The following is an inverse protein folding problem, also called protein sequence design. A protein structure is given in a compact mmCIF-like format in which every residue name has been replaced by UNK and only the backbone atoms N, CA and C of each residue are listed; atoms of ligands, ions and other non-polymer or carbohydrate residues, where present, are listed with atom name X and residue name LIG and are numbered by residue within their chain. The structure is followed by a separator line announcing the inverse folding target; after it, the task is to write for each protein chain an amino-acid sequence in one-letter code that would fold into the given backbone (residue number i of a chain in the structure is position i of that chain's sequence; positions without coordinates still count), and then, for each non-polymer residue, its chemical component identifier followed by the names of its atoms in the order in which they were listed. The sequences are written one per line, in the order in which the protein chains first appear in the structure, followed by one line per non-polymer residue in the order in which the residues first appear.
data_IF_306024975107
#
_entry.id   IF_306024975107
#
_cell.length_a   1.000
_cell.length_b   1.000
_cell.length_c   1.000
_cell.angle_alpha   90.00
_cell.angle_beta   90.00
_cell.angle_gamma   90.00
#
_symmetry.space_group_name_H-M   'P 1'
#
loop_
_entity.id
_entity.type
_entity.pdbx_description
1 polymer ?
#
# COMPACT_ATOMS: atom_id res chain seq x y z
N UNK A 1 1.04 -12.48 -3.30
CA UNK A 1 1.97 -12.64 -1.57
C UNK A 1 0.48 -12.95 -0.51
N UNK A 2 0.80 -13.70 0.09
CA UNK A 2 -0.28 -13.31 1.27
C UNK A 2 -0.02 -13.10 2.67
N UNK A 3 -1.17 -12.44 3.35
CA UNK A 3 -0.51 -11.81 4.80
C UNK A 3 -0.35 -12.75 5.12
N UNK A 4 -0.92 -14.25 5.33
CA UNK A 4 -0.11 -15.44 5.98
C UNK A 4 0.93 -15.55 5.86
N UNK A 5 1.70 -15.68 4.94
CA UNK A 5 3.28 -15.91 4.55
C UNK A 5 4.45 -14.62 5.31
N UNK A 6 3.44 -13.47 5.33
CA UNK A 6 4.53 -12.23 5.69
C UNK A 6 4.55 -12.16 7.34
N UNK A 7 3.31 -12.74 7.60
CA UNK A 7 2.85 -12.97 9.16
C UNK A 7 4.18 -14.24 10.03
N UNK A 8 3.77 -15.53 9.04
CA UNK A 8 5.02 -16.34 9.59
C UNK A 8 6.73 -15.58 9.31
N UNK A 9 7.09 -14.90 8.83
CA UNK A 9 8.04 -14.20 8.99
C UNK A 9 8.51 -13.27 9.84
N UNK A 10 7.46 -13.05 10.77
CA UNK A 10 7.32 -12.12 12.36
C UNK A 10 7.17 -10.91 12.06
N UNK A 11 6.84 -10.31 10.96
CA UNK A 11 6.27 -8.91 10.46
C UNK A 11 4.67 -8.68 10.89
N UNK A 12 4.19 -7.59 11.67
CA UNK A 12 2.80 -7.26 11.63
C UNK A 12 2.12 -6.74 10.01
N UNK A 13 1.11 -7.43 10.03
CA UNK A 13 0.40 -7.01 8.32
C UNK A 13 -0.98 -6.57 9.24
N UNK A 14 -0.96 -5.32 8.00
CA UNK A 14 -2.83 -5.16 7.93
C UNK A 14 -2.71 -5.23 5.99
N UNK A 15 -4.34 -6.09 6.18
CA UNK A 15 -4.61 -6.45 4.52
C UNK A 15 -5.79 -5.51 4.13
N UNK A 16 -5.94 -5.34 3.40
CA UNK A 16 -7.49 -4.35 2.76
C UNK A 16 -7.39 -5.00 1.39
N UNK A 17 -8.97 -4.97 0.85
CA UNK A 17 -9.38 -5.17 -0.55
C UNK A 17 -10.09 -4.04 -0.94
N UNK A 18 -9.82 -2.72 0.03
CA UNK A 18 -10.51 -1.21 -0.68
C UNK A 18 -9.67 -0.46 -0.22
N UNK A 19 -8.87 0.14 -1.57
CA UNK A 19 -7.49 1.41 -1.42
C UNK A 19 -8.15 2.72 -0.27
N UNK A 20 -10.20 2.62 -0.10
CA UNK A 20 -10.27 3.51 0.35
C UNK A 20 -9.82 3.32 1.84
N UNK A 21 -10.39 2.01 2.49
CA UNK A 21 -10.27 1.64 3.68
C UNK A 21 -8.50 2.10 3.99
N UNK A 22 -7.89 1.28 3.67
CA UNK A 22 -6.00 1.35 3.14
C UNK A 22 -5.90 2.60 3.30
N UNK A 23 -5.91 4.13 2.61
CA UNK A 23 -6.38 5.43 3.00
C UNK A 23 -6.58 5.71 4.02
N UNK A 24 -7.54 5.42 4.57
CA UNK A 24 -8.00 5.75 6.07
C UNK A 24 -6.99 5.69 6.99
N UNK A 25 -6.61 3.67 7.12
CA UNK A 25 -6.24 3.43 7.52
C UNK A 25 -4.35 4.14 8.06
N UNK A 26 -4.06 4.20 6.71
CA UNK A 26 -2.67 4.46 6.57
C UNK A 26 -2.27 6.26 6.83
N UNK A 27 -3.69 6.95 7.05
CA UNK A 27 -3.65 8.05 7.79
C UNK A 27 -4.05 8.54 8.77
N UNK A 28 -4.37 7.86 9.69
CA UNK A 28 -4.98 7.40 11.17
C UNK A 28 -3.55 7.41 12.15
N UNK A 29 -3.37 8.29 13.15
CA UNK A 29 -1.97 8.08 13.96
C UNK A 29 -2.18 6.37 14.54
N UNK A 30 -2.52 5.46 14.61
CA UNK A 30 -2.69 3.71 14.86
C UNK A 30 -1.38 3.26 13.95
N UNK A 31 -1.50 3.78 13.04
CA UNK A 31 -0.64 3.31 11.95
C UNK A 31 0.62 3.54 11.90
N UNK A 32 1.30 4.56 12.39
CA UNK A 32 2.68 5.34 12.66
C UNK A 32 3.71 4.13 12.71
N UNK A 33 3.46 3.20 13.08
CA UNK A 33 4.39 1.73 12.93
C UNK A 33 4.69 1.14 11.47
N UNK A 34 3.50 1.64 10.75
CA UNK A 34 3.59 0.99 9.42
C UNK A 34 4.90 1.58 8.43
N UNK A 35 5.77 0.39 8.40
CA UNK A 35 7.22 0.69 6.72
C UNK A 35 7.29 0.74 5.67
N UNK A 36 6.04 -0.20 5.26
CA UNK A 36 6.16 -0.45 3.98
C UNK A 36 4.35 -1.02 3.85
N UNK A 37 4.13 -0.34 2.67
CA UNK A 37 2.98 -0.69 1.98
C UNK A 37 3.14 -1.69 0.55
N UNK A 38 2.71 -2.96 0.42
CA UNK A 38 2.61 -3.41 -0.75
C UNK A 38 1.12 -3.06 -1.37
N UNK A 39 1.21 -2.56 -2.54
CA UNK A 39 -0.35 -2.57 -3.34
C UNK A 39 -0.19 -2.75 -4.69
N UNK A 40 -1.19 -3.56 -5.09
CA UNK A 40 -1.59 -4.01 -6.78
C UNK A 40 -1.79 -2.03 -7.28
N UNK A 41 -0.58 -2.36 -8.70
CA UNK A 41 -1.03 -1.35 -9.47
C UNK A 41 -2.64 -0.53 -9.86
N UNK A 42 -3.52 -1.64 -10.00
CA UNK A 42 -4.84 -1.81 -10.82
C UNK A 42 -5.68 -2.43 -9.44
N UNK A 43 -6.62 -1.69 -8.70
CA UNK A 43 -7.68 -1.87 -7.76
C UNK A 43 -8.78 -1.02 -8.41
N UNK A 44 -10.04 -1.17 -7.65
CA UNK A 44 -11.46 -0.61 -7.76
C UNK A 44 -10.72 1.02 -7.13
N UNK A 45 -11.35 2.04 -7.69
CA UNK A 45 -11.62 3.73 -6.88
C UNK A 45 -10.17 3.83 -7.41
N UNK A 46 -9.29 3.24 -6.82
CA UNK A 46 -7.72 4.27 -7.45
C UNK A 46 -6.51 3.25 -7.66
N UNK A 47 -5.72 3.58 -8.69
CA UNK A 47 -4.29 3.14 -8.37
C UNK A 47 -3.76 2.97 -7.37
N UNK A 48 -2.69 1.74 -7.27
CA UNK A 48 -1.79 1.89 -6.27
C UNK A 48 -0.67 2.78 -6.15
N UNK A 49 -0.55 3.61 -7.22
CA UNK A 49 0.60 4.84 -7.74
C UNK A 49 -0.31 5.94 -6.94
N UNK A 50 -1.65 6.03 -7.72
CA UNK A 50 -2.53 7.19 -6.40
C UNK A 50 -2.45 7.14 -4.98
N UNK A 51 -3.00 5.77 -4.63
CA UNK A 51 -2.88 5.50 -3.22
C UNK A 51 -1.49 6.31 -2.75
N UNK A 52 -0.38 5.79 -3.35
CA UNK A 52 1.20 6.56 -2.54
C UNK A 52 1.08 7.76 -3.16
N UNK A 53 0.47 8.90 -3.88
CA UNK A 53 0.42 9.58 -3.63
C UNK A 53 -0.25 10.60 -2.71
N UNK A 54 -1.32 9.60 -2.56
CA UNK A 54 -2.22 10.64 -1.16
C UNK A 54 -1.42 10.14 0.21
N UNK A 55 -0.87 8.84 0.28
CA UNK A 55 -0.59 8.72 1.94
C UNK A 55 1.38 9.42 1.77
N UNK A 56 1.82 9.64 0.97
CA UNK A 56 2.91 10.63 0.50
C UNK A 56 2.73 11.99 1.12
N UNK A 57 1.70 12.64 0.94
CA UNK A 57 1.27 13.44 1.89
C UNK A 57 1.41 13.88 2.97
N UNK A 58 1.21 12.61 4.06
CA UNK A 58 0.56 13.08 4.91
C UNK A 58 2.01 12.05 5.82
N UNK A 59 2.72 11.18 5.24
CA UNK A 59 3.89 10.28 5.28
C UNK A 59 5.03 10.24 3.93
N UNK A 60 5.35 10.87 3.96
CA UNK A 60 6.35 10.98 2.97
C UNK A 60 7.59 9.91 3.36
N UNK A 61 7.80 9.57 4.52
CA UNK A 61 8.87 8.52 4.89
C UNK A 61 8.60 6.99 4.40
N UNK A 62 7.08 6.66 3.84
CA UNK A 62 6.60 5.92 3.95
C UNK A 62 6.95 4.59 2.45
N UNK A 63 7.53 3.62 2.43
CA UNK A 63 7.50 3.17 1.64
C UNK A 63 6.70 2.04 1.06
N UNK A 64 6.86 2.48 -0.88
CA UNK A 64 5.86 1.98 -1.54
C UNK A 64 6.27 0.71 -2.61
N UNK A 65 5.86 -0.15 -2.53
CA UNK A 65 6.03 -1.76 -3.17
C UNK A 65 5.16 -1.49 -4.34
N UNK A 66 4.59 -1.63 -5.13
CA UNK A 66 3.94 -1.62 -6.60
C UNK A 66 4.46 -2.79 -7.23
N UNK A 67 2.79 -3.64 -6.94
CA UNK A 67 2.61 -4.76 -7.68
C UNK A 67 2.04 -4.88 -8.82
N UNK A 68 2.53 -5.35 -10.09
CA UNK A 68 1.10 -5.86 -11.23
C UNK A 68 1.66 -6.85 -11.85
N UNK A 69 0.74 -7.15 -12.25
CA UNK A 69 0.60 -8.43 -13.00
C UNK A 69 0.35 -8.48 -14.69
N UNK A 70 0.70 -7.03 -15.09
CA UNK A 70 1.39 -6.51 -16.30
C UNK A 70 2.28 -5.85 -16.27
N UNK A 71 3.11 -5.33 -17.43
CA UNK A 71 3.96 -4.42 -17.45
C UNK A 71 3.31 -3.30 -17.44
N UNK A 72 4.12 -2.69 -16.47
CA UNK A 72 3.86 -1.56 -16.33
C UNK A 72 5.00 -0.19 -17.41
N UNK A 73 3.96 0.41 -18.36
CA UNK A 73 4.60 1.92 -19.09
C UNK A 73 5.40 2.32 -18.22
N UNK A 74 6.45 3.05 -17.86
CA UNK A 74 6.86 4.54 -17.39
C UNK A 74 5.92 5.28 -18.66
N UNK A 75 5.30 5.88 -17.72
CA UNK A 75 4.64 7.31 -18.94
C UNK A 75 6.11 8.42 -18.71
N UNK A 76 7.05 8.59 -19.97
CA UNK A 76 8.14 9.19 -19.89
C UNK A 76 7.27 11.04 -19.75
#
# INVERSE_FOLDING_TARGET
MTKAMIERKGHHVHAFNDPILALHHLKEENCKECSIVISDIKMPKMTGIELSKHVKEARPELKFVIRSSMPVRKQE
#
